data_IF_128391101707
#
_entry.id   IF_128391101707
#
_cell.length_a   1.000
_cell.length_b   1.000
_cell.length_c   1.000
_cell.angle_alpha   90.00
_cell.angle_beta   90.00
_cell.angle_gamma   90.00
#
_symmetry.space_group_name_H-M   'P 1'
#
loop_
_entity.id
_entity.type
_entity.pdbx_description
1 polymer ?
#
# COMPACT_ATOMS: atom_id res chain seq x y z
N UNK A 1 -5.04 -1.16 -27.38
CA UNK A 1 -6.63 -1.53 -27.59
C UNK A 1 -7.49 -1.26 -26.64
N UNK A 2 -8.64 -0.62 -27.44
CA UNK A 2 -9.77 0.26 -26.49
C UNK A 2 -9.92 -0.41 -25.65
N UNK A 3 -10.31 -2.10 -25.41
CA UNK A 3 -10.84 -2.51 -24.83
C UNK A 3 -10.03 -2.88 -23.67
N UNK A 4 -8.88 -2.49 -23.60
CA UNK A 4 -8.06 -2.93 -22.37
C UNK A 4 -8.08 -1.81 -21.22
N UNK A 5 -8.89 -0.40 -22.08
CA UNK A 5 -8.86 1.12 -20.94
C UNK A 5 -9.98 0.60 -20.04
N UNK A 6 -11.37 0.06 -20.98
CA UNK A 6 -12.61 -0.17 -19.98
C UNK A 6 -12.38 -0.92 -18.98
N UNK A 7 -11.37 -1.80 -18.99
CA UNK A 7 -10.94 -2.60 -17.73
C UNK A 7 -10.19 -2.10 -16.26
N UNK A 8 -9.78 -0.93 -16.52
CA UNK A 8 -9.25 -0.06 -15.97
C UNK A 8 -9.86 1.05 -15.13
N UNK A 9 -8.90 0.74 -13.78
CA UNK A 9 -9.85 1.75 -12.82
C UNK A 9 -8.84 2.62 -12.09
N UNK A 10 -9.51 3.66 -11.82
CA UNK A 10 -8.53 5.09 -11.11
C UNK A 10 -9.02 4.62 -9.55
N UNK A 11 -8.34 3.96 -9.21
CA UNK A 11 -8.56 3.86 -7.64
C UNK A 11 -7.99 4.72 -6.27
N UNK A 12 -8.12 4.88 -5.65
CA UNK A 12 -7.26 5.76 -4.25
C UNK A 12 -7.36 4.51 -3.25
N UNK A 13 -5.68 4.61 -3.00
CA UNK A 13 -5.69 3.37 -1.32
C UNK A 13 -5.20 4.55 -0.78
N UNK A 14 -4.91 3.82 0.50
CA UNK A 14 -4.95 4.45 1.74
C UNK A 14 -3.81 3.36 2.36
N UNK A 15 -2.40 3.87 2.26
CA UNK A 15 -1.61 2.73 2.78
C UNK A 15 -0.58 3.98 3.70
N UNK A 16 -0.88 3.63 4.98
CA UNK A 16 -0.31 3.80 6.09
C UNK A 16 -1.09 5.35 6.23
N UNK A 17 -0.49 6.40 5.92
CA UNK A 17 -0.98 7.70 5.99
C UNK A 17 -0.75 8.66 4.99
N UNK A 18 -0.51 7.44 3.72
CA UNK A 18 -0.85 8.25 2.59
C UNK A 18 -1.76 8.11 2.00
N UNK A 19 -1.99 9.06 0.86
CA UNK A 19 -3.17 8.19 -0.07
C UNK A 19 -2.60 8.66 -1.50
N UNK A 20 -3.03 7.18 -2.16
CA UNK A 20 -2.08 6.86 -3.53
C UNK A 20 -3.40 6.56 -4.96
N UNK A 21 -3.30 7.61 -5.58
CA UNK A 21 -4.06 7.29 -6.88
C UNK A 21 -3.11 6.37 -7.95
N UNK A 22 -3.97 4.98 -7.97
CA UNK A 22 -3.36 4.29 -9.01
C UNK A 22 -4.11 3.31 -10.07
N UNK A 23 -3.84 3.64 -11.51
CA UNK A 23 -4.47 2.58 -12.36
C UNK A 23 -4.53 0.92 -12.03
N UNK A 24 -5.28 0.21 -11.83
CA UNK A 24 -5.25 -1.25 -11.62
C UNK A 24 -6.50 -1.55 -12.66
N UNK A 25 -6.54 -2.65 -12.95
CA UNK A 25 -7.48 -3.64 -13.78
C UNK A 25 -8.92 -3.69 -12.89
N UNK A 26 -9.50 -3.83 -13.37
CA UNK A 26 -11.12 -4.12 -12.77
C UNK A 26 -10.81 -5.49 -11.58
N UNK A 27 -10.25 -6.60 -12.27
CA UNK A 27 -10.22 -7.57 -11.61
C UNK A 27 -8.73 -7.54 -10.69
N UNK A 28 -8.28 -6.72 -10.27
CA UNK A 28 -7.33 -6.39 -9.02
C UNK A 28 -7.60 -6.00 -8.29
N UNK A 29 -8.93 -4.84 -8.28
CA UNK A 29 -8.89 -3.97 -6.70
C UNK A 29 -9.08 -4.97 -6.00
N UNK A 30 -9.50 -5.35 -5.95
CA UNK A 30 -9.53 -6.20 -4.54
C UNK A 30 -7.92 -6.73 -4.00
N UNK A 31 -7.32 -6.93 -4.95
CA UNK A 31 -6.05 -7.44 -4.64
C UNK A 31 -5.25 -6.30 -3.95
N UNK A 32 -5.32 -5.37 -4.63
CA UNK A 32 -4.65 -4.04 -4.29
C UNK A 32 -5.04 -3.64 -2.80
N UNK A 33 -5.96 -3.45 -2.84
CA UNK A 33 -6.56 -3.15 -1.45
C UNK A 33 -6.20 -3.94 -0.07
N UNK A 34 -6.42 -5.15 -0.68
CA UNK A 34 -5.74 -6.12 0.36
C UNK A 34 -4.69 -5.47 0.60
N UNK A 35 -3.81 -5.83 -0.20
CA UNK A 35 -2.43 -5.18 -0.23
C UNK A 35 -1.94 -3.88 0.86
N UNK A 36 -2.53 -3.06 0.61
CA UNK A 36 -2.40 -1.81 0.88
C UNK A 36 -3.04 -1.70 2.68
N UNK A 37 -3.90 -2.74 2.48
CA UNK A 37 -4.33 -3.00 4.19
C UNK A 37 -2.91 -3.93 4.94
N UNK A 38 -2.72 -4.61 4.59
CA UNK A 38 -1.75 -5.63 5.03
C UNK A 38 -0.63 -4.87 4.80
N UNK A 39 -0.19 -3.73 4.43
CA UNK A 39 1.12 -3.20 3.90
C UNK A 39 1.16 -2.08 5.49
N UNK A 40 -0.29 -1.62 5.67
CA UNK A 40 -0.82 -0.39 6.62
C UNK A 40 -0.57 -0.89 8.04
N UNK A 41 -1.48 -2.78 7.90
CA UNK A 41 -1.16 -3.04 9.63
C UNK A 41 0.90 -3.28 9.83
N UNK A 42 1.37 -3.73 8.83
CA UNK A 42 2.51 -4.21 9.17
C UNK A 42 3.49 -2.96 9.32
N UNK A 43 3.43 -1.81 8.57
CA UNK A 43 3.74 -0.21 9.17
C UNK A 43 3.63 0.37 10.67
N UNK A 44 2.42 -0.25 10.96
CA UNK A 44 1.56 0.49 12.15
C UNK A 44 2.58 -0.70 13.29
N UNK A 45 2.45 -2.12 13.40
CA UNK A 45 3.25 -2.63 13.98
C UNK A 45 5.17 -1.99 14.31
N UNK A 46 5.88 -2.09 13.12
CA UNK A 46 6.83 -1.15 13.41
C UNK A 46 6.73 -0.11 13.60
N UNK A 47 6.37 0.73 13.69
CA UNK A 47 6.19 2.19 14.10
C UNK A 47 6.23 2.12 15.41
N UNK A 48 4.99 1.09 15.96
CA UNK A 48 4.80 0.95 17.93
C UNK A 48 6.42 0.69 18.24
N UNK A 49 6.79 -0.47 17.41
CA UNK A 49 8.01 -0.66 17.99
C UNK A 49 9.30 0.55 18.21
N UNK A 50 9.14 0.96 17.58
CA UNK A 50 10.15 2.29 17.06
C UNK A 50 10.10 3.33 17.30
N UNK A 51 8.77 3.59 17.87
CA UNK A 51 8.31 5.10 17.42
C UNK A 51 9.55 6.07 18.85
N UNK A 52 9.67 7.29 17.63
CA UNK A 52 10.51 7.92 18.32
C UNK A 52 11.95 7.50 17.99
N UNK A 53 12.33 6.51 18.02
CA UNK A 53 13.69 5.92 17.40
C UNK A 53 13.75 5.69 16.31
N UNK A 54 13.18 5.99 15.09
CA UNK A 54 13.51 5.67 13.80
C UNK A 54 12.47 6.47 12.96
N UNK A 55 13.19 7.15 11.59
CA UNK A 55 12.33 7.85 10.81
C UNK A 55 11.43 6.82 10.50
N UNK A 56 10.20 7.83 9.68
CA UNK A 56 9.08 7.09 8.76
C UNK A 56 9.66 6.21 7.73
N UNK A 57 10.35 6.91 6.72
CA UNK A 57 11.51 6.04 5.65
C UNK A 57 12.05 5.06 6.44
N UNK A 58 13.00 4.37 6.82
CA UNK A 58 13.36 3.35 7.64
C UNK A 58 12.41 2.67 7.71
N UNK A 59 11.20 3.36 9.01
CA UNK A 59 10.03 2.32 8.69
C UNK A 59 9.51 1.35 7.96
N UNK A 60 9.45 2.02 7.26
CA UNK A 60 8.68 1.93 5.40
C UNK A 60 9.67 0.83 5.31
N UNK A 61 10.65 1.02 4.91
CA UNK A 61 12.03 -0.09 4.72
C UNK A 61 11.87 -1.54 5.22
N UNK A 62 11.76 -1.51 6.79
CA UNK A 62 11.84 -2.81 7.41
C UNK A 62 10.35 -2.97 7.03
N UNK A 63 8.96 -2.77 7.00
CA UNK A 63 8.08 -2.79 6.70
C UNK A 63 8.25 -4.04 5.26
N UNK A 64 8.88 -2.88 4.20
CA UNK A 64 8.69 -4.05 2.72
C UNK A 64 9.63 -4.92 2.89
N UNK A 65 10.66 -5.10 3.94
CA UNK A 65 11.49 -5.89 4.12
C UNK A 65 10.84 -7.18 4.63
N UNK A 66 9.94 -6.95 5.56
CA UNK A 66 9.14 -8.05 6.57
C UNK A 66 8.35 -8.65 5.40
N UNK A 67 7.36 -7.74 4.78
CA UNK A 67 6.26 -8.46 3.60
C UNK A 67 7.12 -9.24 2.46
N UNK A 68 8.08 -8.66 1.86
CA UNK A 68 8.66 -9.75 1.30
C UNK A 68 9.32 -11.07 1.41
#
# INVERSE_FOLDING_TARGET
>A
MAEQNRDKLHIRLHVYDEELEVVVDRDEEEYYRAAAKLITDRYNVYAQMYKGHKGDHTIALMTLIDIA
#
